data_IF_149213475480
#
_entry.id   IF_149213475480
#
_cell.length_a   1.000
_cell.length_b   1.000
_cell.length_c   1.000
_cell.angle_alpha   90.00
_cell.angle_beta   90.00
_cell.angle_gamma   90.00
#
_symmetry.space_group_name_H-M   'P 1'
#
loop_
_entity.id
_entity.type
_entity.pdbx_description
1 polymer ?
#
# COMPACT_ATOMS: atom_id res chain seq x y z
N UNK A 1 44.36 14.76 -4.14
CA UNK A 1 43.44 13.72 -4.95
C UNK A 1 42.22 13.62 -4.11
N UNK A 2 41.09 14.13 -4.24
CA UNK A 2 39.86 14.11 -3.52
C UNK A 2 38.60 14.52 -4.28
N UNK A 3 38.54 13.43 -5.16
CA UNK A 3 37.09 13.31 -5.77
C UNK A 3 35.98 12.74 -4.91
N UNK A 4 35.39 13.08 -3.87
CA UNK A 4 34.83 12.90 -2.79
C UNK A 4 33.24 13.47 -3.05
N UNK A 5 32.26 13.07 -4.18
CA UNK A 5 30.97 13.28 -3.88
C UNK A 5 30.31 14.60 -4.41
N UNK A 6 30.04 14.87 -5.71
CA UNK A 6 28.97 16.28 -5.60
C UNK A 6 27.94 15.90 -5.38
N UNK A 7 27.60 15.68 -4.49
CA UNK A 7 26.51 15.92 -4.22
C UNK A 7 25.71 17.13 -3.52
N UNK A 8 25.25 17.74 -3.99
CA UNK A 8 24.29 18.83 -3.45
C UNK A 8 23.95 19.04 -2.13
N UNK A 9 24.03 19.87 -1.29
CA UNK A 9 23.38 20.02 0.05
C UNK A 9 21.71 19.66 0.04
N UNK A 10 21.52 19.71 -0.85
CA UNK A 10 20.33 19.83 -1.16
C UNK A 10 19.34 17.91 -1.40
N UNK A 11 20.63 17.55 -2.25
CA UNK A 11 20.37 15.65 -1.88
C UNK A 11 20.55 14.92 -0.64
N UNK A 12 21.48 15.17 0.18
CA UNK A 12 21.78 15.00 1.42
C UNK A 12 20.45 15.72 2.62
N UNK A 13 19.93 16.81 2.50
CA UNK A 13 18.87 17.01 3.04
C UNK A 13 17.52 15.73 2.61
N UNK A 14 17.28 15.56 1.71
CA UNK A 14 16.27 14.87 0.95
C UNK A 14 16.54 13.32 1.14
N UNK A 15 17.71 12.85 1.56
CA UNK A 15 17.67 11.62 1.73
C UNK A 15 17.77 11.35 3.52
N UNK A 16 18.14 12.26 3.56
CA UNK A 16 18.09 12.28 5.38
C UNK A 16 16.95 12.71 6.23
N UNK A 17 15.68 13.54 5.74
CA UNK A 17 14.59 14.13 6.05
C UNK A 17 13.62 12.73 6.08
N UNK A 18 14.08 11.84 6.83
CA UNK A 18 13.17 10.94 6.70
C UNK A 18 12.21 10.94 7.80
N UNK A 19 11.56 12.09 7.99
CA UNK A 19 10.23 11.63 8.68
C UNK A 19 9.24 11.64 7.78
N UNK A 20 8.44 10.12 8.21
CA UNK A 20 7.34 10.03 7.26
C UNK A 20 6.11 11.36 6.96
N UNK A 21 6.69 11.88 5.52
CA UNK A 21 5.21 12.56 5.43
C UNK A 21 4.08 12.04 5.48
N UNK A 22 3.09 13.53 5.76
CA UNK A 22 2.37 12.76 5.64
C UNK A 22 1.42 11.98 4.84
N UNK A 23 1.57 11.91 4.04
CA UNK A 23 1.52 10.90 2.69
C UNK A 23 2.10 9.44 3.08
N UNK A 24 3.16 9.21 3.58
CA UNK A 24 3.64 8.07 4.47
C UNK A 24 3.19 7.78 5.66
N UNK A 25 2.23 8.12 6.62
CA UNK A 25 1.73 8.48 7.43
C UNK A 25 0.38 7.44 6.67
N UNK A 26 -0.37 7.76 6.24
CA UNK A 26 -1.47 7.86 5.20
C UNK A 26 -1.34 6.83 4.88
N UNK A 27 -0.37 6.24 4.32
CA UNK A 27 0.08 5.22 3.15
C UNK A 27 0.05 3.91 4.70
N UNK A 28 0.75 4.25 5.63
CA UNK A 28 1.13 3.23 6.67
C UNK A 28 -0.37 3.10 7.16
N UNK A 29 -0.88 3.83 7.40
CA UNK A 29 -2.50 3.43 7.97
C UNK A 29 -3.37 3.04 7.33
N UNK A 30 -3.38 3.26 5.88
CA UNK A 30 -4.24 2.07 5.16
C UNK A 30 -3.68 0.50 5.08
N UNK A 31 -2.20 1.09 4.75
CA UNK A 31 -1.79 -0.58 4.76
C UNK A 31 -2.20 -1.49 6.26
N UNK A 32 -2.21 -0.94 7.21
CA UNK A 32 -2.57 -1.35 8.66
C UNK A 32 -4.04 -1.75 8.58
N UNK A 33 -5.05 -1.47 8.19
CA UNK A 33 -6.33 -1.35 7.65
C UNK A 33 -6.67 -2.14 6.60
N UNK A 34 -5.94 -2.42 5.67
CA UNK A 34 -5.87 -3.74 4.74
C UNK A 34 -5.94 -5.16 5.49
N UNK A 35 -4.33 -4.99 6.04
CA UNK A 35 -4.08 -6.45 7.06
C UNK A 35 -5.10 -6.69 7.84
N UNK A 36 -6.09 -5.33 8.45
CA UNK A 36 -6.77 -5.84 9.47
C UNK A 36 -8.40 -6.58 8.86
N UNK A 37 -8.38 -6.24 8.08
CA UNK A 37 -9.94 -6.27 6.89
C UNK A 37 -9.59 -8.01 6.42
N UNK A 38 -8.56 -7.89 5.98
CA UNK A 38 -7.61 -9.47 5.55
C UNK A 38 -7.62 -10.44 6.27
N UNK A 39 -7.21 -9.92 7.90
CA UNK A 39 -6.71 -11.21 8.45
C UNK A 39 -8.49 -11.46 9.47
N UNK A 40 -9.38 -10.23 9.32
CA UNK A 40 -10.78 -10.56 10.18
C UNK A 40 -12.07 -11.20 9.21
N UNK A 41 -11.29 -10.96 7.75
CA UNK A 41 -12.66 -11.92 7.11
C UNK A 41 -11.14 -13.51 6.51
N UNK A 42 -10.80 -13.84 7.34
CA UNK A 42 -10.16 -15.21 7.55
C UNK A 42 -9.40 -15.18 5.76
N UNK A 43 -8.70 -13.83 4.95
CA UNK A 43 -7.91 -14.07 4.19
C UNK A 43 -8.79 -14.45 2.78
N UNK A 44 -10.22 -14.49 3.03
CA UNK A 44 -11.33 -14.45 1.69
C UNK A 44 -11.74 -13.14 0.89
N UNK A 45 -11.00 -11.97 1.80
CA UNK A 45 -11.25 -10.47 0.63
C UNK A 45 -10.09 -10.53 0.37
N UNK A 46 -10.18 -10.29 -1.32
CA UNK A 46 -9.40 -9.56 -2.37
C UNK A 46 -9.60 -8.18 -2.13
N UNK A 47 -8.60 -7.21 -3.14
CA UNK A 47 -8.14 -5.81 -3.13
C UNK A 47 -10.16 -5.30 -3.67
N UNK A 48 -10.42 -5.74 -4.35
CA UNK A 48 -12.18 -5.42 -4.34
C UNK A 48 -12.99 -5.08 -3.14
N UNK A 49 -13.02 -6.08 -2.13
CA UNK A 49 -14.05 -6.09 -1.03
C UNK A 49 -13.16 -5.32 -0.09
N UNK A 50 -11.96 -5.29 -0.27
CA UNK A 50 -11.27 -4.46 1.19
C UNK A 50 -11.67 -3.21 0.66
N UNK A 51 -11.47 -2.46 -0.50
CA UNK A 51 -11.61 -1.20 -1.18
C UNK A 51 -12.66 -0.81 -0.88
N UNK A 52 -13.89 -1.50 -0.85
CA UNK A 52 -15.71 -0.93 -0.75
C UNK A 52 -15.37 -1.08 0.76
N UNK A 53 -14.83 -1.90 1.86
CA UNK A 53 -14.54 -1.61 3.25
C UNK A 53 -14.21 0.06 3.15
N UNK A 54 -12.93 0.24 3.03
CA UNK A 54 -12.03 1.14 3.28
C UNK A 54 -12.72 3.07 2.83
N UNK A 55 -13.30 2.73 1.43
CA UNK A 55 -14.65 3.81 1.37
C UNK A 55 -15.25 3.96 2.16
N UNK A 56 -16.26 2.50 2.88
CA UNK A 56 -17.40 2.93 3.83
C UNK A 56 -16.70 3.45 5.04
N UNK A 57 -15.03 3.23 5.53
CA UNK A 57 -14.86 4.01 6.57
C UNK A 57 -14.07 5.62 6.22
N UNK A 58 -14.55 5.77 5.28
CA UNK A 58 -14.19 7.10 4.92
C UNK A 58 -13.01 7.47 4.13
N UNK A 59 -11.71 6.01 3.66
CA UNK A 59 -11.43 6.14 3.32
C UNK A 59 -10.98 6.45 1.58
N UNK A 60 -10.68 7.61 0.66
CA UNK A 60 -11.08 8.17 -0.34
C UNK A 60 -9.22 6.65 -1.32
N UNK A 61 -9.60 6.02 -1.37
CA UNK A 61 -8.75 4.75 -2.40
C UNK A 61 -9.42 4.03 -3.18
N UNK A 62 -8.53 3.73 -4.24
CA UNK A 62 -8.73 3.01 -5.69
C UNK A 62 -8.50 1.89 -5.21
N UNK A 63 -9.29 0.67 -6.05
CA UNK A 63 -8.99 -0.51 -5.94
C UNK A 63 -7.85 -1.26 -6.50
N UNK A 64 -6.66 -0.26 -7.23
CA UNK A 64 -5.57 -0.17 -8.04
C UNK A 64 -4.78 -0.50 -6.67
N UNK A 65 -4.84 0.57 -6.44
CA UNK A 65 -3.76 0.94 -5.47
C UNK A 65 -3.62 -0.12 -3.92
N UNK A 66 -5.07 -0.45 -3.85
CA UNK A 66 -5.27 -1.60 -2.63
C UNK A 66 -4.64 -3.14 -2.90
N UNK A 67 -4.59 -3.22 -4.43
CA UNK A 67 -3.98 -4.31 -5.00
C UNK A 67 -3.00 -4.20 -5.28
N UNK A 68 -1.89 -2.75 -5.22
CA UNK A 68 -0.49 -3.04 -4.93
C UNK A 68 -0.19 -2.95 -3.66
N UNK A 69 -0.67 -2.51 -2.72
CA UNK A 69 -0.36 -2.69 -1.28
C UNK A 69 -0.74 -4.27 -0.90
N UNK A 70 -1.60 -4.78 -1.10
CA UNK A 70 -1.74 -5.77 -0.74
C UNK A 70 -0.59 -6.96 -1.25
N UNK A 71 0.22 -6.87 -2.67
CA UNK A 71 0.99 -7.57 -3.03
C UNK A 71 2.57 -6.96 -2.51
N UNK A 72 2.38 -5.53 -2.21
CA UNK A 72 3.82 -5.44 -1.08
C UNK A 72 3.56 -6.25 0.06
N UNK A 73 2.77 -6.25 0.69
CA UNK A 73 2.67 -7.13 1.87
C UNK A 73 2.59 -8.45 2.04
N UNK A 74 2.39 -9.12 0.51
CA UNK A 74 2.52 -10.56 0.22
C UNK A 74 0.87 -10.99 0.81
N UNK A 75 0.02 -10.12 0.68
CA UNK A 75 -1.61 -10.91 0.96
C UNK A 75 -1.99 -11.17 -0.61
N UNK A 76 -2.50 -12.83 -0.08
CA UNK A 76 -3.00 -13.11 -1.26
C UNK A 76 -4.33 -13.37 -1.04
N UNK A 77 -5.41 -13.47 -1.38
CA UNK A 77 -6.80 -13.91 -0.90
C UNK A 77 -7.09 -15.69 -0.95
N UNK A 78 -7.22 -16.47 -0.25
CA UNK A 78 -7.58 -17.91 -0.11
C UNK A 78 -8.43 -17.80 -1.05
N UNK A 79 -9.99 -17.53 -1.56
CA UNK A 79 -10.55 -17.40 -2.16
C UNK A 79 -9.55 -17.79 -4.23
N UNK A 80 -9.96 -18.85 -4.26
CA UNK A 80 -10.07 -19.16 -5.81
C UNK A 80 -10.84 -18.38 -6.75
N UNK A 81 -10.79 -16.94 -7.21
CA UNK A 81 -11.71 -16.50 -8.12
C UNK A 81 -11.84 -17.31 -9.50
N UNK A 82 -12.23 -18.44 -9.38
CA UNK A 82 -12.86 -18.42 -10.97
C UNK A 82 -12.88 -16.95 -11.46
N UNK A 83 -12.31 -16.55 -12.42
CA UNK A 83 -12.33 -15.01 -13.25
C UNK A 83 -12.51 -15.58 -14.30
N UNK A 84 -14.04 -16.58 -14.77
CA UNK A 84 -14.37 -16.14 -16.31
C UNK A 84 -13.96 -15.16 -17.36
N UNK A 85 -12.86 -14.92 -17.51
CA UNK A 85 -12.53 -14.04 -18.48
C UNK A 85 -12.76 -14.33 -19.73
N UNK A 86 -14.05 -14.14 -20.02
CA UNK A 86 -14.82 -14.03 -21.72
C UNK A 86 -13.93 -12.93 -22.09
N UNK A 87 -13.13 -13.60 -23.36
CA UNK A 87 -13.09 -12.77 -24.15
C UNK A 87 -13.43 -13.78 -25.65
#
# INVERSE_FOLDING_TARGET
MCKVLEVSRSGYYKWRSAEPSETERKRKEIKERIVYHFYDNEQRYGSPKITQKLLSEGYSIVERTVSKYMQELNLRSCVSTSTHTGK
#
